data_IF_730869110516
#
_entry.id   IF_730869110516
#
_cell.length_a   1.000
_cell.length_b   1.000
_cell.length_c   1.000
_cell.angle_alpha   90.00
_cell.angle_beta   90.00
_cell.angle_gamma   90.00
#
_symmetry.space_group_name_H-M   'P 1'
#
loop_
_entity.id
_entity.type
_entity.pdbx_description
1 polymer ?
#
# COMPACT_ATOMS: atom_id res chain seq x y z
N UNK A 1 -6.31 -47.08 22.48
CA UNK A 1 -6.26 -45.48 22.04
C UNK A 1 -6.75 -44.56 23.42
N UNK A 2 -7.90 -44.43 23.52
CA UNK A 2 -8.28 -42.98 24.36
C UNK A 2 -7.91 -43.54 26.20
N UNK A 3 -7.38 -44.66 26.65
CA UNK A 3 -6.67 -44.47 27.17
C UNK A 3 -4.91 -44.14 27.47
N UNK A 4 -4.55 -44.17 26.70
CA UNK A 4 -2.91 -44.11 26.60
C UNK A 4 -2.62 -42.53 26.99
N UNK A 5 -3.83 -41.71 25.64
CA UNK A 5 -3.39 -40.04 26.18
C UNK A 5 -3.92 -39.40 27.43
N UNK A 6 -4.54 -40.24 28.01
CA UNK A 6 -5.42 -39.84 29.22
C UNK A 6 -3.65 -39.53 30.36
N UNK A 7 -2.97 -41.02 30.39
CA UNK A 7 -1.81 -40.53 31.16
C UNK A 7 -0.59 -39.87 30.39
N UNK A 8 -0.43 -39.41 29.26
CA UNK A 8 0.36 -38.72 28.73
C UNK A 8 -0.57 -37.35 29.67
N UNK A 9 -1.27 -36.71 28.78
CA UNK A 9 -1.93 -35.22 29.42
C UNK A 9 -1.84 -35.01 30.59
N UNK A 10 -1.92 -35.96 31.86
CA UNK A 10 -1.60 -35.80 32.85
C UNK A 10 -0.12 -35.52 33.76
N UNK A 11 0.29 -36.29 32.80
CA UNK A 11 2.18 -36.24 33.01
C UNK A 11 2.88 -35.03 32.31
N UNK A 12 1.87 -34.81 31.80
CA UNK A 12 2.33 -33.24 30.92
C UNK A 12 2.06 -32.05 31.60
N UNK A 13 0.57 -31.98 32.42
CA UNK A 13 0.20 -31.38 33.55
C UNK A 13 1.00 -30.98 34.69
N UNK A 14 1.67 -31.82 34.80
CA UNK A 14 2.01 -32.08 36.45
C UNK A 14 3.52 -31.39 35.78
N UNK A 15 4.23 -31.79 34.89
CA UNK A 15 5.72 -31.56 34.09
C UNK A 15 5.12 -29.62 33.97
N UNK A 16 4.40 -29.10 33.07
CA UNK A 16 4.22 -28.12 33.19
C UNK A 16 3.89 -26.70 34.94
N UNK A 17 3.08 -27.87 35.66
CA UNK A 17 2.72 -27.04 36.97
C UNK A 17 4.51 -26.85 37.75
N UNK A 18 5.18 -27.93 37.81
CA UNK A 18 6.14 -28.19 38.68
C UNK A 18 7.34 -26.67 37.62
N UNK A 19 7.19 -26.62 36.71
CA UNK A 19 8.24 -25.97 35.67
C UNK A 19 7.95 -24.55 36.15
N UNK A 20 6.36 -24.14 36.09
CA UNK A 20 5.53 -22.51 36.23
C UNK A 20 6.39 -22.34 37.86
N UNK A 21 5.89 -23.59 38.74
CA UNK A 21 6.31 -23.08 40.07
C UNK A 21 7.83 -22.83 40.38
N UNK A 22 8.57 -23.19 39.36
CA UNK A 22 10.21 -23.16 39.76
C UNK A 22 10.46 -21.82 39.51
N UNK A 23 10.41 -21.41 37.88
CA UNK A 23 10.14 -20.25 37.51
C UNK A 23 9.74 -18.99 38.04
N UNK A 24 8.46 -19.13 38.99
CA UNK A 24 8.08 -18.65 40.03
C UNK A 24 8.47 -17.82 41.12
N UNK A 25 9.11 -18.70 41.97
CA UNK A 25 10.21 -18.99 42.52
C UNK A 25 11.23 -18.29 42.35
N UNK A 26 11.86 -18.16 41.61
CA UNK A 26 13.43 -17.77 40.93
C UNK A 26 12.51 -16.33 40.44
N UNK A 27 11.82 -16.04 39.96
CA UNK A 27 11.43 -14.58 39.90
C UNK A 27 11.38 -14.26 40.85
N UNK A 28 10.68 -15.00 42.21
CA UNK A 28 10.57 -13.88 43.53
C UNK A 28 11.97 -13.89 44.40
N UNK A 29 12.59 -14.60 43.95
CA UNK A 29 14.23 -14.94 44.40
C UNK A 29 14.54 -13.63 43.97
N UNK A 30 14.86 -13.13 42.47
CA UNK A 30 15.32 -12.25 41.81
C UNK A 30 15.03 -10.93 42.27
N UNK A 31 13.48 -10.88 42.27
CA UNK A 31 12.93 -9.68 42.68
C UNK A 31 13.12 -9.65 44.25
N UNK A 32 13.34 -10.46 45.17
CA UNK A 32 13.69 -10.21 46.72
C UNK A 32 15.16 -9.71 46.81
N UNK A 33 16.11 -10.17 46.04
CA UNK A 33 17.49 -9.99 45.95
C UNK A 33 17.92 -8.02 45.10
N UNK A 34 16.96 -8.15 44.62
CA UNK A 34 17.23 -6.85 43.35
C UNK A 34 16.63 -6.27 44.79
N UNK A 35 15.74 -5.96 45.24
CA UNK A 35 14.97 -5.07 46.02
C UNK A 35 16.13 -5.12 47.14
N UNK A 36 16.69 -6.38 47.56
CA UNK A 36 17.03 -5.96 49.19
C UNK A 36 18.85 -5.46 48.52
N UNK A 37 19.28 -5.93 47.29
CA UNK A 37 20.35 -4.87 46.78
C UNK A 37 20.33 -3.43 46.59
N UNK A 38 18.91 -2.95 45.95
CA UNK A 38 18.60 -1.53 45.93
C UNK A 38 18.36 -1.16 47.37
N UNK A 39 17.83 -1.62 48.27
CA UNK A 39 17.74 -1.03 49.95
C UNK A 39 18.93 -1.04 50.41
N UNK A 40 20.13 -1.71 50.21
CA UNK A 40 21.78 -1.71 51.17
C UNK A 40 22.27 -0.99 50.21
N UNK A 41 22.13 -0.95 48.55
CA UNK A 41 23.07 0.45 47.43
C UNK A 41 22.25 2.25 48.54
N UNK A 42 21.07 2.10 49.08
CA UNK A 42 20.90 3.17 49.04
C UNK A 42 21.42 3.36 50.48
N UNK A 43 21.26 2.70 51.22
CA UNK A 43 21.54 2.74 52.93
C UNK A 43 23.27 2.90 52.77
N UNK A 44 24.31 2.45 52.13
CA UNK A 44 25.20 3.12 51.78
C UNK A 44 25.09 4.20 50.94
N UNK A 45 24.65 4.73 49.94
CA UNK A 45 24.72 6.12 50.14
C UNK A 45 24.35 7.25 50.94
N UNK A 46 23.37 7.05 51.65
CA UNK A 46 22.96 7.49 52.74
C UNK A 46 24.18 7.94 53.66
N UNK A 47 24.84 6.63 54.28
CA UNK A 47 25.94 6.88 55.12
C UNK A 47 27.16 7.53 54.58
N UNK A 48 27.40 7.60 53.42
CA UNK A 48 28.72 8.27 52.55
C UNK A 48 28.62 9.41 52.82
N UNK A 49 27.00 9.88 51.99
CA UNK A 49 26.81 11.13 51.83
C UNK A 49 26.87 11.91 53.54
N UNK A 50 26.08 11.66 54.27
CA UNK A 50 26.54 11.93 55.75
C UNK A 50 27.94 12.23 56.37
N UNK A 51 29.09 11.48 55.75
CA UNK A 51 30.13 11.31 55.93
C UNK A 51 31.20 12.37 55.55
N UNK A 52 30.33 12.91 54.31
CA UNK A 52 30.80 13.76 53.46
C UNK A 52 30.74 15.37 53.92
N UNK A 53 29.45 15.34 55.10
CA UNK A 53 28.95 16.90 55.48
C UNK A 53 30.08 17.04 56.64
N UNK A 54 30.33 15.91 57.51
CA UNK A 54 31.60 16.22 58.30
C UNK A 54 33.22 16.92 58.26
N UNK A 55 33.64 16.76 56.92
CA UNK A 55 34.77 17.23 56.82
C UNK A 55 35.09 18.33 56.57
N UNK A 56 33.83 18.98 55.80
CA UNK A 56 33.89 20.28 55.48
C UNK A 56 33.50 21.58 56.26
N UNK A 57 34.42 21.34 57.58
CA UNK A 57 34.20 22.24 58.66
C UNK A 57 35.48 23.57 58.34
N UNK A 58 34.92 24.63 58.02
CA UNK A 58 35.97 26.12 57.83
C UNK A 58 36.42 26.48 57.04
N UNK A 59 35.64 26.94 55.95
CA UNK A 59 36.34 28.15 54.94
C UNK A 59 34.76 28.62 54.38
N UNK A 60 34.45 29.81 54.58
CA UNK A 60 33.14 30.67 54.22
C UNK A 60 31.72 29.90 53.61
N UNK A 61 31.31 29.92 55.06
CA UNK A 61 30.36 29.26 55.38
C UNK A 61 28.69 29.99 54.73
N UNK A 62 28.98 31.21 54.58
CA UNK A 62 27.78 31.65 53.61
C UNK A 62 27.71 32.03 51.91
N UNK A 63 28.72 31.59 51.89
CA UNK A 63 28.84 31.76 50.09
C UNK A 63 28.56 30.44 49.93
N UNK A 64 29.41 29.17 50.71
CA UNK A 64 28.81 28.16 50.97
C UNK A 64 27.07 27.55 50.57
N UNK A 65 26.27 28.21 51.55
CA UNK A 65 25.30 28.46 51.58
C UNK A 65 24.19 29.23 50.76
N UNK A 66 24.81 30.33 50.15
CA UNK A 66 24.28 30.68 48.71
C UNK A 66 24.39 29.85 47.72
N UNK A 67 25.43 29.10 47.70
CA UNK A 67 25.52 27.93 46.84
C UNK A 67 24.32 27.21 47.04
N UNK A 68 24.61 26.45 47.75
CA UNK A 68 23.80 25.54 48.32
C UNK A 68 22.38 25.82 48.34
N UNK A 69 21.48 26.78 48.68
CA UNK A 69 20.60 27.26 48.09
C UNK A 69 20.15 27.57 46.85
N UNK A 70 20.93 27.92 45.95
CA UNK A 70 20.91 28.44 44.62
C UNK A 70 20.66 26.92 44.13
N UNK A 71 21.60 26.07 44.36
CA UNK A 71 21.50 24.29 43.54
C UNK A 71 20.17 23.99 44.34
N UNK A 72 19.62 23.82 45.42
CA UNK A 72 18.53 23.43 45.64
C UNK A 72 17.53 24.29 44.86
N UNK A 73 17.38 25.29 45.15
CA UNK A 73 16.06 26.34 43.70
C UNK A 73 16.47 25.11 42.48
N UNK A 74 17.18 25.45 41.71
CA UNK A 74 17.63 24.74 40.38
C UNK A 74 17.09 23.70 40.26
N UNK A 75 17.23 22.83 41.81
CA UNK A 75 16.73 21.04 41.65
C UNK A 75 15.24 21.17 41.80
N UNK A 76 14.93 22.05 42.51
CA UNK A 76 13.06 22.09 42.78
C UNK A 76 12.42 22.81 41.35
N UNK A 77 13.09 23.31 40.71
CA UNK A 77 12.92 23.93 39.46
C UNK A 77 12.90 22.74 38.38
N UNK A 78 13.98 21.95 38.40
CA UNK A 78 13.63 20.99 37.78
C UNK A 78 13.22 20.14 38.15
N UNK A 79 12.39 19.70 39.40
CA UNK A 79 11.91 18.54 39.72
C UNK A 79 10.25 19.11 39.47
N UNK A 80 9.83 20.30 39.84
CA UNK A 80 8.70 20.94 39.07
C UNK A 80 8.43 20.58 37.78
N UNK A 81 9.75 20.82 36.79
CA UNK A 81 9.56 20.89 35.15
C UNK A 81 9.32 19.07 34.99
N UNK A 82 9.71 18.66 35.72
CA UNK A 82 9.58 17.37 35.44
C UNK A 82 8.56 16.67 35.53
N UNK A 83 7.69 16.84 37.37
CA UNK A 83 6.34 16.51 37.59
C UNK A 83 5.45 17.15 36.46
N UNK A 84 5.77 18.17 36.10
CA UNK A 84 4.72 18.97 34.67
C UNK A 84 4.94 18.14 33.69
N UNK A 85 5.91 17.53 33.19
CA UNK A 85 6.03 16.84 31.89
C UNK A 85 5.10 15.20 32.06
N UNK A 86 5.72 14.90 33.16
CA UNK A 86 4.87 13.82 33.46
C UNK A 86 3.49 13.91 34.01
N UNK A 87 3.09 14.60 34.55
CA UNK A 87 1.32 14.89 34.31
C UNK A 87 0.79 15.17 33.27
N UNK A 88 1.52 15.83 31.82
CA UNK A 88 1.54 15.79 30.38
C UNK A 88 1.66 14.68 29.96
N UNK A 89 2.07 13.80 29.95
CA UNK A 89 2.79 12.57 29.58
C UNK A 89 1.56 11.63 30.12
N UNK A 90 1.12 11.70 31.26
CA UNK A 90 -0.17 11.05 31.63
C UNK A 90 -1.37 10.78 31.10
N UNK A 91 -2.07 12.62 30.57
CA UNK A 91 -3.06 12.96 29.75
C UNK A 91 -2.98 12.48 28.26
N UNK A 92 -1.77 12.62 27.60
CA UNK A 92 -1.16 11.62 26.35
C UNK A 92 -1.73 10.30 26.49
N UNK A 93 -1.31 9.65 27.60
CA UNK A 93 -1.40 8.36 27.64
C UNK A 93 -3.02 7.57 27.87
N UNK A 94 -3.59 8.52 28.70
CA UNK A 94 -5.27 8.20 29.50
C UNK A 94 -5.84 8.60 27.71
N UNK A 95 -5.47 9.55 26.60
CA UNK A 95 -5.74 9.72 25.35
C UNK A 95 -5.99 8.81 24.49
N UNK A 96 -4.15 8.08 24.37
CA UNK A 96 -4.24 7.30 22.99
C UNK A 96 -5.34 5.67 23.84
N UNK A 97 -5.27 5.74 24.77
CA UNK A 97 -6.17 4.11 25.33
C UNK A 97 -7.35 4.58 25.40
N UNK A 98 -7.94 6.04 25.29
CA UNK A 98 -9.68 6.02 25.02
C UNK A 98 -9.71 5.81 23.47
N UNK A 99 -8.80 6.79 22.95
CA UNK A 99 -9.14 6.33 20.84
C UNK A 99 -8.70 4.75 21.07
N UNK A 100 -7.80 3.98 21.76
CA UNK A 100 -7.66 3.04 21.62
C UNK A 100 -9.21 1.68 21.55
N UNK A 101 -9.49 1.92 22.62
CA UNK A 101 -10.85 1.19 23.43
C UNK A 101 -12.23 1.87 22.04
N UNK A 102 -11.95 2.97 22.46
CA UNK A 102 -12.97 3.69 20.98
C UNK A 102 -12.91 2.98 19.32
N UNK A 103 -11.43 2.93 18.74
CA UNK A 103 -11.31 2.13 17.97
C UNK A 103 -11.87 0.71 18.09
N UNK A 104 -11.51 0.28 19.18
CA UNK A 104 -11.80 -1.68 19.12
C UNK A 104 -13.40 -1.57 19.50
N UNK A 105 -14.13 -0.79 19.69
CA UNK A 105 -15.84 -0.89 19.45
C UNK A 105 -16.58 -1.06 18.78
N UNK A 106 -15.62 0.40 17.59
CA UNK A 106 -15.98 0.40 16.40
C UNK A 106 -15.61 -0.78 15.69
N UNK A 107 -14.44 -1.38 16.08
CA UNK A 107 -14.60 -3.02 14.98
C UNK A 107 -15.19 -3.81 15.45
N UNK A 108 -15.62 -4.09 16.51
CA UNK A 108 -16.44 -4.91 17.13
C UNK A 108 -17.89 -4.49 16.46
N UNK A 109 -18.41 -3.44 16.93
CA UNK A 109 -19.95 -2.94 16.31
C UNK A 109 -19.73 -3.53 14.95
N UNK A 110 -18.85 -3.17 13.75
CA UNK A 110 -18.77 -2.95 12.89
C UNK A 110 -19.29 -4.62 12.41
N UNK A 111 -18.18 -5.79 13.02
CA UNK A 111 -18.69 -6.93 12.78
C UNK A 111 -19.64 -7.76 13.17
N UNK A 112 -20.04 -7.55 14.23
CA UNK A 112 -21.29 -7.47 14.67
C UNK A 112 -22.56 -7.07 13.85
N UNK A 113 -22.42 -6.04 13.10
CA UNK A 113 -23.67 -5.79 11.72
C UNK A 113 -23.15 -6.77 10.57
N UNK A 114 -22.01 -7.14 10.19
CA UNK A 114 -22.03 -7.81 9.16
C UNK A 114 -22.13 -9.21 9.25
N UNK A 115 -22.16 -9.63 10.94
CA UNK A 115 -22.87 -10.92 11.01
C UNK A 115 -23.90 -11.04 11.15
N UNK A 116 -25.02 -10.17 11.67
CA UNK A 116 -26.03 -9.70 11.94
C UNK A 116 -26.98 -9.89 10.57
N UNK A 117 -26.29 -9.23 9.64
CA UNK A 117 -26.40 -9.08 7.92
C UNK A 117 -26.81 -10.50 7.48
N UNK A 118 -25.30 -11.28 7.57
CA UNK A 118 -25.04 -12.54 6.95
C UNK A 118 -26.13 -13.51 7.68
N UNK A 119 -26.55 -13.28 9.33
CA UNK A 119 -27.67 -14.16 9.39
C UNK A 119 -29.05 -13.87 8.93
N UNK A 120 -29.04 -13.07 8.39
CA UNK A 120 -30.69 -12.41 7.94
C UNK A 120 -30.67 -13.28 6.70
N UNK A 121 -29.68 -12.89 5.95
CA UNK A 121 -29.42 -13.65 4.50
C UNK A 121 -29.77 -15.26 4.59
N UNK A 122 -28.91 -15.49 5.41
CA UNK A 122 -29.43 -17.12 5.78
C UNK A 122 -30.68 -17.35 6.32
N UNK A 123 -31.15 -16.55 6.46
CA UNK A 123 -32.57 -16.56 6.92
C UNK A 123 -33.60 -16.53 6.02
N UNK A 124 -33.75 -15.57 5.69
CA UNK A 124 -34.33 -15.42 4.19
C UNK A 124 -33.91 -16.64 2.71
N UNK A 125 -32.58 -17.03 2.94
CA UNK A 125 -32.52 -18.02 2.14
C UNK A 125 -33.28 -19.35 2.23
N UNK A 126 -33.62 -19.77 3.67
CA UNK A 126 -33.83 -20.82 4.09
C UNK A 126 -35.63 -20.84 3.83
N UNK A 127 -35.89 -19.63 4.37
CA UNK A 127 -37.09 -19.40 3.89
C UNK A 127 -37.91 -19.59 2.26
N UNK A 128 -37.07 -18.39 1.72
CA UNK A 128 -36.88 -19.34 0.27
C UNK A 128 -37.34 -20.48 -0.10
N UNK A 129 -36.07 -21.24 0.30
CA UNK A 129 -35.93 -22.48 -0.22
C UNK A 129 -36.70 -23.31 0.76
N UNK A 130 -37.59 -23.65 1.97
CA UNK A 130 -38.79 -23.82 1.98
C UNK A 130 -40.10 -23.48 1.38
N UNK A 131 -39.98 -22.51 0.82
CA UNK A 131 -41.60 -21.72 -0.20
C UNK A 131 -41.54 -22.42 -1.47
N UNK A 132 -40.08 -22.97 -1.86
CA UNK A 132 -39.79 -23.22 -3.47
C UNK A 132 -40.51 -25.03 -2.98
N UNK A 133 -39.54 -25.42 -1.87
CA UNK A 133 -39.85 -27.37 -1.33
C UNK A 133 -41.19 -27.41 -1.73
N UNK A 134 -42.41 -26.33 -0.72
CA UNK A 134 -44.01 -26.54 -0.42
C UNK A 134 -44.24 -26.77 -1.92
N UNK A 135 -44.09 -25.52 -2.51
CA UNK A 135 -44.30 -25.30 -4.52
C UNK A 135 -44.40 -26.41 -5.03
N UNK A 136 -42.93 -27.05 -5.00
CA UNK A 136 -42.90 -28.28 -6.00
C UNK A 136 -43.69 -29.27 -5.09
N UNK A 137 -43.60 -29.42 -4.06
CA UNK A 137 -44.59 -30.71 -3.31
C UNK A 137 -46.20 -30.57 -3.48
N UNK A 138 -46.59 -29.35 -3.72
CA UNK A 138 -48.08 -29.08 -4.35
C UNK A 138 -48.32 -29.63 -5.55
N UNK A 139 -47.16 -28.99 -6.54
CA UNK A 139 -47.27 -29.28 -7.85
C UNK A 139 -47.22 -30.80 -7.97
N UNK A 140 -46.51 -31.60 -7.38
CA UNK A 140 -46.58 -32.64 -7.47
C UNK A 140 -47.88 -34.04 -7.16
N UNK A 141 -48.30 -33.33 -5.99
CA UNK A 141 -49.52 -33.78 -5.89
C UNK A 141 -50.39 -33.64 -6.59
N UNK A 142 -50.71 -31.97 -7.09
CA UNK A 142 -51.24 -32.01 -7.93
C UNK A 142 -51.42 -32.52 -9.69
N UNK A 143 -50.02 -33.18 -10.21
CA UNK A 143 -49.83 -33.92 -10.97
C UNK A 143 -49.82 -35.47 -11.21
N UNK A 144 -50.17 -35.58 -9.72
CA UNK A 144 -50.53 -36.99 -9.54
C UNK A 144 -51.51 -37.46 -9.05
N UNK A 145 -52.73 -36.32 -8.63
CA UNK A 145 -54.22 -36.36 -8.65
C UNK A 145 -55.08 -36.40 -10.43
N UNK A 146 -54.30 -35.38 -10.92
CA UNK A 146 -54.66 -35.37 -12.35
C UNK A 146 -54.29 -36.80 -13.38
N UNK A 147 -53.31 -37.36 -12.96
CA UNK A 147 -53.02 -38.67 -13.78
C UNK A 147 -53.60 -39.50 -13.01
N UNK A 148 -54.04 -39.76 -11.93
CA UNK A 148 -54.94 -40.72 -10.88
C UNK A 148 -56.39 -40.11 -11.90
N UNK A 149 -56.88 -38.81 -12.05
CA UNK A 149 -58.15 -38.73 -12.79
C UNK A 149 -58.31 -39.29 -14.28
N UNK A 150 -57.14 -38.65 -15.09
CA UNK A 150 -57.28 -39.12 -16.32
C UNK A 150 -57.45 -41.18 -16.70
N UNK A 151 -56.31 -41.66 -15.58
CA UNK A 151 -56.68 -43.16 -15.43
C UNK A 151 -57.65 -43.29 -14.97
N UNK A 152 -58.44 -43.10 -14.43
CA UNK A 152 -59.55 -43.51 -14.20
C UNK A 152 -61.21 -43.22 -15.20
N UNK A 153 -60.87 -42.15 -15.64
CA UNK A 153 -61.68 -41.76 -17.49
C UNK A 153 -61.26 -43.24 -17.97
N UNK A 154 -60.72 -43.71 -18.26
CA UNK A 154 -59.59 -44.24 -19.15
C UNK A 154 -60.41 -45.62 -18.83
N UNK A 155 -60.06 -45.88 -17.60
CA UNK A 155 -60.30 -47.06 -17.25
C UNK A 155 -62.42 -47.09 -17.49
N UNK A 156 -62.89 -46.10 -17.24
CA UNK A 156 -64.13 -46.02 -17.51
C UNK A 156 -64.19 -46.35 -19.15
N UNK A 157 -63.95 -45.60 -19.55
CA UNK A 157 -64.19 -45.83 -21.61
C UNK A 157 -63.93 -47.06 -22.27
N UNK A 158 -62.83 -47.60 -20.91
CA UNK A 158 -62.31 -49.36 -22.11
C UNK A 158 -63.63 -50.07 -21.65
N UNK A 159 -64.13 -50.11 -20.03
CA UNK A 159 -65.44 -50.57 -19.65
C UNK A 159 -66.84 -49.92 -20.84
N UNK A 160 -66.91 -49.08 -21.04
CA UNK A 160 -68.20 -48.66 -22.06
C UNK A 160 -67.01 -49.28 -23.55
N UNK A 161 -66.66 -49.63 -24.16
CA UNK A 161 -66.08 -50.16 -25.21
C UNK A 161 -66.30 -51.53 -25.43
N UNK A 162 -66.08 -52.54 -24.21
CA UNK A 162 -65.98 -53.67 -23.85
C UNK A 162 -67.74 -54.08 -24.31
N UNK A 163 -68.75 -52.99 -24.20
CA UNK A 163 -69.78 -53.56 -24.49
C UNK A 163 -70.18 -53.28 -26.29
N UNK A 164 -69.51 -53.03 -27.12
CA UNK A 164 -69.94 -52.94 -28.62
C UNK A 164 -69.56 -53.85 -29.33
N UNK A 165 -70.30 -54.72 -29.79
CA UNK A 165 -70.08 -55.47 -30.77
C UNK A 165 -69.98 -54.70 -32.19
N UNK A 166 -68.86 -55.21 -32.30
CA UNK A 166 -68.04 -54.70 -33.76
C UNK A 166 -68.63 -55.03 -35.00
N UNK A 167 -68.88 -56.02 -35.01
CA UNK A 167 -69.42 -56.96 -36.72
C UNK A 167 -70.64 -56.19 -36.91
N UNK A 168 -71.63 -55.37 -36.01
CA UNK A 168 -72.68 -54.82 -36.76
C UNK A 168 -72.64 -53.37 -37.03
N UNK A 169 -71.43 -52.80 -36.37
CA UNK A 169 -71.33 -51.74 -36.86
C UNK A 169 -70.43 -51.61 -38.49
N UNK A 170 -69.62 -52.17 -38.71
CA UNK A 170 -69.24 -52.06 -40.05
C UNK A 170 -70.25 -52.24 -40.97
N UNK A 171 -70.83 -53.05 -40.66
CA UNK A 171 -72.01 -53.35 -42.18
C UNK A 171 -72.19 -52.12 -42.98
N UNK A 172 -72.30 -51.77 -44.05
CA UNK A 172 -73.21 -51.06 -44.77
C UNK A 172 -74.44 -50.92 -44.41
N UNK A 173 -75.69 -49.66 -44.80
CA UNK A 173 -77.11 -49.75 -44.66
C UNK A 173 -77.50 -50.42 -45.86
N UNK A 174 -76.72 -50.49 -46.74
CA UNK A 174 -77.07 -51.38 -48.44
C UNK A 174 -76.42 -52.92 -48.16
N UNK A 175 -75.73 -53.48 -47.45
CA UNK A 175 -75.44 -54.56 -46.95
C UNK A 175 -76.88 -54.85 -45.65
N UNK A 176 -77.09 -54.53 -45.41
CA UNK A 176 -78.44 -54.72 -44.11
C UNK A 176 -79.59 -55.25 -44.89
N UNK A 177 -80.05 -53.59 -45.38
CA UNK A 177 -80.82 -53.81 -46.43
C UNK A 177 -80.92 -54.89 -47.41
N UNK A 178 -80.05 -55.53 -47.93
CA UNK A 178 -79.62 -56.60 -49.20
C UNK A 178 -79.83 -57.73 -47.66
N UNK A 179 -79.28 -57.92 -46.94
CA UNK A 179 -79.52 -58.78 -45.81
C UNK A 179 -81.15 -59.02 -45.52
N UNK A 180 -82.15 -58.01 -45.09
CA UNK A 180 -83.55 -57.86 -45.17
C UNK A 180 -83.86 -58.91 -46.58
N UNK A 181 -83.81 -58.14 -47.45
CA UNK A 181 -84.65 -58.73 -48.44
C UNK A 181 -84.37 -59.88 -48.91
N UNK A 182 -83.29 -60.63 -48.84
CA UNK A 182 -82.48 -61.98 -49.25
C UNK A 182 -83.04 -62.77 -47.62
N UNK A 183 -83.95 -62.54 -46.85
CA UNK A 183 -83.91 -63.41 -45.31
C UNK A 183 -85.05 -64.31 -45.87
N UNK A 184 -84.30 -65.33 -45.60
CA UNK A 184 -85.58 -66.77 -45.25
C UNK A 184 -86.81 -66.51 -43.90
N UNK A 185 -85.93 -66.22 -43.34
CA UNK A 185 -87.34 -65.89 -41.95
C UNK A 185 -87.38 -64.65 -41.35
N UNK A 186 -88.59 -64.55 -40.55
CA UNK A 186 -88.90 -63.18 -40.15
C UNK A 186 -87.92 -62.91 -38.68
N UNK A 187 -87.23 -63.95 -38.41
CA UNK A 187 -86.32 -63.76 -37.09
C UNK A 187 -85.24 -62.89 -37.73
N UNK A 188 -84.57 -63.21 -39.18
CA UNK A 188 -83.20 -62.76 -39.78
C UNK A 188 -83.81 -60.99 -40.15
N UNK A 189 -84.98 -61.19 -41.23
CA UNK A 189 -85.71 -59.66 -40.74
C UNK A 189 -85.64 -58.86 -39.78
N UNK A 190 -86.22 -59.53 -38.30
CA UNK A 190 -86.20 -58.65 -37.32
C UNK A 190 -84.74 -57.86 -36.79
N UNK A 191 -84.12 -59.09 -36.54
CA UNK A 191 -82.34 -58.78 -36.42
C UNK A 191 -81.93 -57.81 -37.11
N UNK A 192 -82.10 -57.84 -38.68
CA UNK A 192 -81.41 -56.65 -39.32
C UNK A 192 -82.11 -55.34 -39.31
N UNK A 193 -83.22 -55.43 -38.79
CA UNK A 193 -84.25 -54.68 -38.83
C UNK A 193 -83.92 -53.32 -37.47
N UNK A 194 -83.79 -54.52 -36.55
CA UNK A 194 -82.95 -53.69 -35.05
C UNK A 194 -81.81 -53.08 -35.58
N UNK A 195 -80.92 -53.83 -35.98
CA UNK A 195 -79.41 -53.37 -36.08
C UNK A 195 -79.80 -51.39 -37.00
N UNK A 196 -80.66 -51.63 -38.20
CA UNK A 196 -80.91 -50.34 -38.62
C UNK A 196 -81.60 -49.38 -38.03
N UNK A 197 -82.35 -49.42 -37.38
CA UNK A 197 -83.36 -48.96 -35.93
C UNK A 197 -82.38 -48.33 -35.53
N UNK A 198 -81.54 -49.11 -34.73
CA UNK A 198 -80.23 -48.29 -33.69
C UNK A 198 -79.54 -47.41 -34.24
N UNK A 199 -78.88 -47.71 -35.32
CA UNK A 199 -77.77 -46.79 -36.15
C UNK A 199 -78.73 -45.89 -36.74
N UNK A 200 -80.26 -45.69 -37.00
CA UNK A 200 -80.46 -44.49 -37.03
C UNK A 200 -80.68 -43.76 -35.66
N UNK A 201 -81.34 -44.51 -34.53
CA UNK A 201 -81.31 -43.40 -33.00
C UNK A 201 -79.88 -42.91 -33.00
N UNK A 202 -78.80 -43.61 -32.98
CA UNK A 202 -77.48 -43.45 -32.94
C UNK A 202 -77.00 -42.09 -33.60
N UNK A 203 -77.33 -42.43 -34.73
CA UNK A 203 -77.00 -40.91 -35.59
C UNK A 203 -77.82 -39.70 -35.18
N UNK A 204 -78.99 -39.69 -34.69
CA UNK A 204 -79.71 -39.16 -34.50
C UNK A 204 -79.40 -38.59 -32.78
N UNK A 205 -79.04 -39.28 -32.13
CA UNK A 205 -78.49 -39.01 -30.82
C UNK A 205 -77.30 -38.09 -31.32
N UNK A 206 -75.88 -38.83 -31.65
CA UNK A 206 -74.82 -38.04 -31.85
C UNK A 206 -75.28 -37.02 -32.66
N UNK A 207 -75.71 -36.60 -33.22
CA UNK A 207 -76.41 -34.97 -34.09
C UNK A 207 -76.95 -34.00 -32.43
N UNK A 208 -77.42 -35.03 -32.11
CA UNK A 208 -77.70 -33.80 -30.66
C UNK A 208 -76.55 -33.64 -29.64
N UNK A 209 -76.42 -34.46 -29.45
CA UNK A 209 -75.09 -34.09 -28.53
C UNK A 209 -73.85 -33.37 -29.29
N UNK A 210 -74.14 -33.66 -30.28
CA UNK A 210 -72.76 -32.23 -31.12
C UNK A 210 -73.85 -30.74 -31.25
N UNK A 211 -74.98 -30.91 -31.54
CA UNK A 211 -75.51 -29.66 -31.30
C UNK A 211 -75.28 -29.14 -30.05
N UNK A 212 -75.74 -29.85 -28.53
CA UNK A 212 -75.90 -29.49 -27.85
C UNK A 212 -74.64 -28.82 -27.48
N UNK A 213 -73.03 -29.67 -27.24
CA UNK A 213 -71.92 -29.33 -27.53
C UNK A 213 -71.58 -28.07 -28.15
N UNK A 214 -71.98 -27.65 -29.19
CA UNK A 214 -71.44 -26.46 -30.06
C UNK A 214 -72.60 -25.45 -29.21
N UNK A 215 -73.48 -25.61 -28.81
CA UNK A 215 -74.34 -24.64 -28.23
C UNK A 215 -73.74 -24.39 -26.71
N UNK A 216 -73.38 -25.41 -25.84
CA UNK A 216 -72.43 -24.84 -24.94
C UNK A 216 -71.59 -24.17 -25.02
N UNK A 217 -70.72 -24.54 -26.28
CA UNK A 217 -69.47 -23.30 -26.36
C UNK A 217 -69.49 -22.34 -26.89
N UNK A 218 -70.74 -22.09 -27.91
CA UNK A 218 -71.14 -20.73 -27.92
C UNK A 218 -71.46 -19.94 -26.41
N UNK A 219 -72.02 -20.60 -25.49
CA UNK A 219 -72.42 -19.92 -24.36
C UNK A 219 -71.51 -19.73 -23.49
N UNK A 220 -70.53 -20.76 -23.27
CA UNK A 220 -69.13 -20.34 -22.88
C UNK A 220 -68.12 -18.93 -23.08
N UNK A 221 -68.38 -18.80 -24.29
CA UNK A 221 -67.67 -18.05 -25.02
C UNK A 221 -68.32 -16.71 -25.06
N UNK A 222 -69.27 -16.61 -25.07
CA UNK A 222 -70.06 -15.44 -24.95
C UNK A 222 -70.02 -15.30 -23.20
N UNK A 223 -70.47 -16.20 -22.56
CA UNK A 223 -69.86 -15.79 -21.02
C UNK A 223 -68.41 -15.58 -20.94
N UNK A 224 -67.82 -16.14 -21.31
CA UNK A 224 -66.08 -14.98 -21.19
C UNK A 224 -66.42 -14.16 -21.72
N UNK A 225 -66.49 -13.97 -22.56
CA UNK A 225 -66.06 -12.29 -23.70
C UNK A 225 -66.99 -11.18 -22.35
N UNK A 226 -68.52 -11.62 -21.79
CA UNK A 226 -69.26 -10.89 -20.74
C UNK A 226 -68.57 -10.40 -19.50
N UNK A 227 -67.59 -11.83 -19.13
CA UNK A 227 -66.81 -11.41 -18.18
C UNK A 227 -65.72 -10.41 -18.83
N UNK A 228 -64.81 -10.65 -19.76
CA UNK A 228 -63.72 -9.75 -19.70
C UNK A 228 -64.37 -8.14 -20.20
N UNK A 229 -65.44 -8.55 -20.63
CA UNK A 229 -66.15 -6.75 -20.54
C UNK A 229 -66.63 -6.22 -19.53
N UNK A 230 -67.18 -6.63 -18.19
CA UNK A 230 -66.93 -6.63 -17.05
C UNK A 230 -65.93 -6.52 -16.05
N UNK A 231 -64.85 -6.84 -16.42
CA UNK A 231 -63.71 -6.73 -15.95
C UNK A 231 -62.65 -5.62 -16.38
N UNK A 232 -62.88 -4.79 -17.79
CA UNK A 232 -62.61 -4.04 -18.50
C UNK A 232 -63.12 -2.95 -17.81
N UNK A 233 -64.96 -2.76 -17.94
CA UNK A 233 -65.56 -2.06 -17.52
C UNK A 233 -65.34 -1.17 -15.84
N UNK A 234 -64.82 -2.00 -15.15
CA UNK A 234 -64.77 -2.12 -13.43
C UNK A 234 -62.85 -0.98 -13.80
N UNK A 235 -62.11 -1.67 -14.21
CA UNK A 235 -60.73 -1.34 -14.87
C UNK A 235 -60.64 0.64 -15.29
N UNK A 236 -61.71 0.82 -16.48
CA UNK A 236 -61.92 1.89 -16.45
C UNK A 236 -62.89 2.73 -15.39
N UNK A 237 -63.86 2.45 -14.76
CA UNK A 237 -64.06 2.98 -13.58
C UNK A 237 -62.92 3.30 -12.18
N UNK A 238 -61.77 2.26 -12.16
CA UNK A 238 -60.92 2.50 -11.19
C UNK A 238 -60.19 4.02 -11.81
N UNK A 239 -59.84 3.60 -13.10
CA UNK A 239 -58.98 4.29 -13.46
C UNK A 239 -59.67 6.11 -13.52
N UNK A 240 -60.56 5.88 -14.05
CA UNK A 240 -61.24 7.29 -14.13
C UNK A 240 -61.39 8.04 -12.07
N UNK A 241 -61.65 6.58 -11.74
CA UNK A 241 -61.43 7.19 -9.88
C UNK A 241 -60.66 7.61 -9.82
N UNK A 242 -59.49 6.57 -9.61
CA UNK A 242 -58.01 7.37 -10.00
C UNK A 242 -57.42 8.60 -10.42
N UNK A 243 -57.93 8.72 -11.48
CA UNK A 243 -57.91 10.13 -12.10
C UNK A 243 -58.62 11.24 -11.77
N UNK A 244 -59.83 11.04 -11.24
CA UNK A 244 -60.43 12.19 -10.38
C UNK A 244 -60.18 12.58 -8.97
N UNK A 245 -59.99 11.25 -8.02
CA UNK A 245 -59.08 11.41 -7.36
C UNK A 245 -57.77 12.12 -6.79
N UNK A 246 -56.88 11.78 -8.07
CA UNK A 246 -55.94 12.87 -8.38
C UNK A 246 -56.02 14.29 -9.02
N UNK A 247 -57.45 14.25 -9.33
CA UNK A 247 -57.46 16.22 -9.98
C UNK A 247 -58.00 16.73 -8.62
N UNK A 248 -59.05 15.85 -7.76
CA UNK A 248 -59.75 16.51 -6.78
C UNK A 248 -58.75 16.57 -5.33
N UNK A 249 -57.64 16.00 -5.26
CA UNK A 249 -56.47 16.41 -4.65
C UNK A 249 -55.88 17.20 -4.81
N UNK A 250 -55.80 18.50 -5.08
CA UNK A 250 -54.97 19.86 -5.06
C UNK A 250 -53.27 19.40 -4.20
N UNK A 251 -53.62 18.86 -3.13
CA UNK A 251 -52.51 18.49 -2.29
C UNK A 251 -51.23 17.53 -3.16
N UNK A 252 -51.62 16.66 -3.86
CA UNK A 252 -50.95 15.28 -4.69
C UNK A 252 -49.89 15.76 -5.66
N UNK A 253 -51.10 16.74 -6.54
CA UNK A 253 -50.19 17.74 -7.67
C UNK A 253 -48.98 18.59 -7.03
N UNK A 254 -49.66 19.07 -5.35
CA UNK A 254 -47.98 20.22 -5.21
C UNK A 254 -47.33 19.04 -4.32
N UNK A 255 -47.71 18.12 -3.94
CA UNK A 255 -46.22 16.90 -3.46
C UNK A 255 -45.58 16.07 -4.24
N UNK A 256 -46.17 15.93 -5.62
CA UNK A 256 -45.31 15.26 -7.02
C UNK A 256 -44.18 16.56 -7.12
N UNK A 257 -44.82 17.80 -7.18
CA UNK A 257 -44.38 18.96 -7.86
C UNK A 257 -43.08 19.27 -6.89
N UNK A 258 -43.74 19.20 -5.54
CA UNK A 258 -42.12 19.76 -4.39
C UNK A 258 -41.62 18.43 -4.29
N UNK A 259 -41.76 17.56 -4.30
CA UNK A 259 -40.53 16.21 -4.52
C UNK A 259 -39.35 16.41 -6.21
N UNK A 260 -40.16 16.32 -6.89
CA UNK A 260 -39.28 17.13 -8.09
C UNK A 260 -38.58 18.52 -8.23
N UNK A 261 -38.95 19.75 -7.79
CA UNK A 261 -38.25 20.60 -6.73
C UNK A 261 -37.02 19.80 -6.08
N UNK A 262 -37.64 19.30 -5.40
CA UNK A 262 -36.47 19.11 -4.35
C UNK A 262 -35.76 18.08 -4.86
N UNK A 263 -35.99 16.75 -5.85
CA UNK A 263 -34.65 16.43 -6.70
C UNK A 263 -33.82 17.22 -7.73
N UNK A 264 -33.98 18.47 -8.17
CA UNK A 264 -33.72 19.24 -8.98
C UNK A 264 -33.05 20.33 -8.16
N UNK A 265 -32.98 20.76 -6.84
CA UNK A 265 -32.23 21.41 -6.03
C UNK A 265 -31.29 20.69 -5.39
N UNK A 266 -31.30 19.11 -5.57
CA UNK A 266 -30.32 18.04 -5.30
C UNK A 266 -29.30 17.98 -6.36
N UNK A 267 -30.13 17.86 -7.37
CA UNK A 267 -29.11 17.75 -8.63
C UNK A 267 -28.32 19.20 -8.74
N UNK A 268 -28.82 20.19 -8.31
CA UNK A 268 -27.89 21.53 -8.74
C UNK A 268 -26.95 21.22 -7.29
N UNK A 269 -26.94 21.42 -5.94
CA UNK A 269 -26.03 20.90 -5.62
C UNK A 269 -24.93 20.52 -5.93
N UNK A 270 -25.33 19.11 -5.77
CA UNK A 270 -23.86 18.09 -6.71
C UNK A 270 -23.63 18.71 -7.68
N UNK A 271 -23.86 19.29 -8.98
CA UNK A 271 -23.14 20.26 -9.83
C UNK A 271 -22.76 21.09 -9.41
N UNK A 272 -22.68 22.00 -8.52
CA UNK A 272 -22.09 23.03 -7.73
C UNK A 272 -20.54 22.25 -7.02
N UNK A 273 -21.05 21.33 -6.59
CA UNK A 273 -20.22 20.38 -5.56
C UNK A 273 -18.71 19.58 -6.31
N UNK A 274 -19.34 19.17 -7.67
CA UNK A 274 -18.31 18.68 -8.46
C UNK A 274 -17.88 19.97 -9.16
N UNK A 275 -18.52 21.22 -9.76
CA UNK A 275 -17.65 22.30 -10.33
C UNK A 275 -16.09 22.96 -9.01
N UNK A 276 -16.85 23.04 -7.92
CA UNK A 276 -16.06 23.48 -6.71
C UNK A 276 -15.10 22.46 -6.77
N UNK A 277 -14.93 21.00 -6.94
CA UNK A 277 -14.46 19.75 -6.49
C UNK A 277 -12.98 19.85 -7.91
N UNK A 278 -13.44 20.31 -9.11
CA UNK A 278 -12.79 20.15 -10.24
C UNK A 278 -12.19 21.18 -10.16
N UNK A 279 -12.68 22.53 -9.72
CA UNK A 279 -11.36 23.69 -9.49
C UNK A 279 -10.65 23.51 -8.58
N UNK A 280 -10.79 22.46 -7.39
CA UNK A 280 -9.95 22.55 -6.15
C UNK A 280 -8.80 20.93 -7.31
N UNK A 281 -9.22 20.05 -7.79
CA UNK A 281 -7.96 19.64 -7.96
C UNK A 281 -7.51 20.38 -9.35
N UNK A 282 -7.77 21.16 -10.24
CA UNK A 282 -7.07 21.91 -11.26
C UNK A 282 -6.03 23.11 -10.44
N UNK A 283 -6.36 23.29 -9.58
CA UNK A 283 -5.35 24.19 -8.33
C UNK A 283 -4.34 23.34 -8.09
N UNK A 284 -4.42 22.13 -7.35
CA UNK A 284 -3.86 21.44 -7.06
C UNK A 284 -2.73 20.51 -8.78
N UNK A 285 -3.50 20.44 -9.50
CA UNK A 285 -2.24 20.27 -10.60
C UNK A 285 -1.39 21.21 -10.87
N UNK A 286 -1.81 22.68 -11.03
CA UNK A 286 -1.11 23.45 -10.91
C UNK A 286 0.15 23.45 -9.65
N UNK A 287 -0.05 23.33 -8.44
CA UNK A 287 0.68 23.23 -7.32
C UNK A 287 1.73 22.10 -7.81
N UNK A 288 1.13 21.30 -8.03
CA UNK A 288 2.03 20.11 -8.64
C UNK A 288 3.12 19.99 -9.70
N UNK A 289 2.62 20.67 -10.58
CA UNK A 289 3.39 21.24 -12.12
C UNK A 289 4.62 22.06 -11.45
N UNK A 290 4.32 23.40 -10.62
CA UNK A 290 4.59 24.37 -9.70
C UNK A 290 6.20 23.74 -9.39
N UNK A 291 5.55 22.29 -8.31
CA UNK A 291 6.85 21.61 -7.65
C UNK A 291 7.96 20.76 -8.41
N UNK A 292 7.48 20.31 -9.54
CA UNK A 292 7.93 19.53 -10.52
C UNK A 292 8.98 20.06 -10.55
N UNK A 293 8.87 21.63 -11.25
CA UNK A 293 9.40 22.55 -11.97
C UNK A 293 10.57 23.03 -10.67
N UNK A 294 10.34 23.50 -9.51
CA UNK A 294 11.24 23.12 -8.62
C UNK A 294 12.07 22.31 -8.36
N UNK A 295 11.87 21.21 -8.42
CA UNK A 295 12.58 20.35 -8.45
C UNK A 295 13.25 19.64 -9.41
N UNK A 296 13.48 20.16 -9.96
CA UNK A 296 13.94 19.65 -11.49
C UNK A 296 15.30 21.11 -11.47
N UNK A 297 14.53 22.56 -11.08
CA UNK A 297 15.56 23.26 -10.78
C UNK A 297 16.52 23.19 -9.72
N UNK A 298 16.31 22.64 -8.60
CA UNK A 298 16.91 22.00 -7.41
C UNK A 298 18.18 21.11 -8.08
N UNK A 299 18.29 20.03 -8.41
CA UNK A 299 18.47 18.95 -8.99
C UNK A 299 19.78 19.82 -10.15
N UNK A 300 19.41 20.71 -10.88
CA UNK A 300 20.23 21.13 -11.80
C UNK A 300 21.34 22.01 -11.14
N UNK A 301 20.71 22.77 -10.13
CA UNK A 301 21.44 23.55 -9.46
C UNK A 301 22.59 22.98 -8.20
N UNK A 302 22.27 22.34 -7.85
CA UNK A 302 22.99 20.69 -6.86
C UNK A 302 24.03 20.18 -7.77
N UNK A 303 23.61 20.06 -8.72
CA UNK A 303 24.33 19.29 -9.80
C UNK A 303 25.44 20.20 -9.87
N UNK A 304 24.66 21.69 -10.20
CA UNK A 304 26.40 22.64 -10.74
C UNK A 304 26.80 22.99 -9.54
N UNK A 305 26.75 23.16 -7.77
CA UNK A 305 27.36 23.23 -7.34
C UNK A 305 28.18 22.23 -7.19
N UNK A 306 28.46 20.68 -7.35
CA UNK A 306 29.03 19.68 -7.68
C UNK A 306 29.90 20.18 -7.95
N UNK A 307 29.77 19.91 -9.98
CA UNK A 307 30.52 20.32 -10.68
C UNK A 307 31.47 21.73 -10.69
N UNK A 308 31.37 22.75 -9.91
CA UNK A 308 31.79 24.50 -9.03
C UNK A 308 32.39 23.28 -8.21
N UNK A 309 32.54 22.74 -7.50
CA UNK A 309 33.50 22.02 -6.13
C UNK A 309 34.73 20.97 -7.09
N UNK A 310 34.01 20.45 -7.67
CA UNK A 310 35.42 20.01 -8.60
C UNK A 310 36.09 20.39 -9.63
N UNK A 311 35.81 21.26 -10.15
CA UNK A 311 36.37 22.73 -10.76
C UNK A 311 37.27 23.34 -9.81
N UNK A 312 37.18 23.66 -8.54
CA UNK A 312 37.92 24.64 -7.94
C UNK A 312 38.71 23.50 -7.59
N UNK A 313 39.16 22.21 -7.30
CA UNK A 313 39.45 21.47 -6.34
C UNK A 313 40.70 20.70 -7.54
N UNK A 314 40.18 21.21 -9.02
CA UNK A 314 40.85 20.75 -10.41
C UNK A 314 41.60 21.94 -10.58
N UNK A 315 41.81 23.31 -10.06
CA UNK A 315 42.22 24.53 -9.88
C UNK A 315 43.24 24.80 -9.19
N UNK A 316 42.60 24.39 -8.01
CA UNK A 316 43.90 24.38 -6.68
C UNK A 316 45.07 23.33 -6.78
N UNK A 317 44.66 21.88 -7.32
CA UNK A 317 45.88 21.28 -7.65
C UNK A 317 46.69 21.50 -8.92
N UNK A 318 46.35 22.03 -9.74
CA UNK A 318 47.11 23.02 -10.87
C UNK A 318 47.58 24.51 -10.44
N UNK A 319 47.27 25.08 -9.27
CA UNK A 319 47.72 26.09 -8.81
C UNK A 319 49.06 26.11 -7.53
N UNK A 320 49.13 24.59 -7.02
CA UNK A 320 50.07 24.11 -6.49
C UNK A 320 51.13 23.30 -7.37
N UNK A 321 50.95 22.74 -8.07
CA UNK A 321 51.97 22.64 -9.44
C UNK A 321 52.54 23.99 -10.00
N UNK A 322 51.60 24.46 -10.20
CA UNK A 322 52.02 26.16 -10.74
C UNK A 322 53.53 26.51 -9.56
N UNK A 323 52.77 26.66 -7.99
CA UNK A 323 53.71 27.08 -7.18
C UNK A 323 54.83 26.51 -7.07
N UNK A 324 54.66 24.99 -7.26
CA UNK A 324 55.97 24.26 -7.18
C UNK A 324 56.82 24.34 -8.25
N UNK A 325 56.27 24.54 -9.50
CA UNK A 325 56.99 24.92 -10.82
C UNK A 325 57.62 26.24 -10.53
N UNK A 326 57.17 27.14 -9.66
CA UNK A 326 57.83 28.61 -9.67
C UNK A 326 59.07 28.62 -8.88
N UNK A 327 58.48 28.27 -7.29
CA UNK A 327 59.55 28.06 -6.54
C UNK A 327 61.19 27.11 -7.32
N UNK A 328 60.68 25.88 -8.06
CA UNK A 328 62.03 24.97 -8.47
C UNK A 328 62.53 26.41 -9.61
N UNK A 329 62.21 26.83 -10.10
CA UNK A 329 62.47 28.36 -10.88
C UNK A 329 62.90 29.03 -10.49
N UNK A 330 63.10 29.19 -9.48
CA UNK A 330 63.38 30.81 -8.38
C UNK A 330 64.66 30.22 -7.69
N UNK A 331 64.49 28.94 -7.09
CA UNK A 331 66.02 28.30 -6.72
C UNK A 331 66.88 27.96 -7.76
N UNK A 332 66.22 27.81 -8.63
CA UNK A 332 67.33 27.24 -10.23
C UNK A 332 67.88 28.52 -10.36
N UNK A 333 67.43 29.71 -10.89
CA UNK A 333 67.16 31.22 -10.69
C UNK A 333 68.65 31.59 -9.99
N UNK A 334 68.55 31.50 -8.44
CA UNK A 334 69.52 31.77 -7.06
C UNK A 334 70.98 30.76 -7.45
N UNK A 335 70.61 29.34 -7.77
CA UNK A 335 72.03 28.70 -8.02
C UNK A 335 72.61 29.13 -9.53
N UNK A 336 72.07 29.50 -10.29
CA UNK A 336 72.78 29.84 -11.92
C UNK A 336 73.49 31.63 -11.35
N UNK A 337 72.86 32.92 -10.72
CA UNK A 337 73.68 33.91 -9.83
C UNK A 337 74.64 33.10 -9.57
N UNK A 338 74.74 32.67 -8.32
CA UNK A 338 75.62 31.99 -7.54
C UNK A 338 76.79 31.61 -8.70
N UNK A 339 76.50 30.59 -9.46
CA UNK A 339 77.83 30.16 -10.25
C UNK A 339 78.35 31.23 -11.01
N UNK A 340 77.42 32.24 -11.67
CA UNK A 340 77.43 33.63 -12.25
C UNK A 340 78.44 34.37 -11.54
N UNK A 341 78.40 34.50 -10.00
CA UNK A 341 79.45 35.16 -9.09
C UNK A 341 80.64 34.75 -9.08
N UNK A 342 80.44 33.50 -9.05
CA UNK A 342 81.61 32.51 -8.48
C UNK A 342 82.33 32.61 -10.21
N UNK A 343 81.91 32.39 -11.34
CA UNK A 343 82.70 32.58 -12.45
C UNK A 343 83.08 33.86 -12.71
N UNK A 344 82.57 35.17 -11.97
CA UNK A 344 83.65 36.32 -12.47
C UNK A 344 84.71 36.62 -11.00
N UNK A 345 84.38 36.06 -10.11
CA UNK A 345 85.31 35.80 -8.75
C UNK A 345 86.58 34.99 -9.60
N UNK A 346 86.44 33.68 -9.89
CA UNK A 346 87.42 32.82 -10.90
C UNK A 346 88.34 33.84 -11.64
N UNK A 347 87.60 34.25 -12.76
CA UNK A 347 88.24 35.14 -13.63
C UNK A 347 88.86 35.93 -13.48
N UNK A 348 88.67 37.12 -11.95
CA UNK A 348 89.28 37.99 -11.38
C UNK A 348 90.45 37.68 -10.95
N UNK A 349 90.63 36.71 -10.05
CA UNK A 349 91.79 35.99 -9.70
C UNK A 349 92.30 35.01 -10.99
N UNK A 350 91.95 34.68 -11.94
CA UNK A 350 92.85 34.39 -13.11
C UNK A 350 93.86 35.70 -13.12
N UNK A 351 92.69 36.59 -13.57
CA UNK A 351 93.63 37.61 -14.22
C UNK A 351 94.78 38.34 -13.19
N UNK A 352 94.12 38.46 -11.58
CA UNK A 352 95.21 38.68 -11.15
C UNK A 352 96.56 37.74 -10.76
N UNK A 353 96.61 36.60 -10.94
CA UNK A 353 97.58 35.75 -10.95
C UNK A 353 98.11 35.59 -11.90
N UNK A 354 97.60 36.03 -13.42
CA UNK A 354 98.44 36.22 -14.76
C UNK A 354 99.03 37.76 -14.99
N UNK A 355 98.42 38.60 -14.26
CA UNK A 355 99.60 40.08 -13.89
C UNK A 355 100.19 39.60 -12.43
N UNK A 356 100.58 39.08 -11.73
CA UNK A 356 101.62 38.48 -11.13
C UNK A 356 102.65 37.94 -11.52
N UNK A 357 102.22 36.76 -12.10
CA UNK A 357 103.55 35.70 -13.23
C UNK A 357 104.17 36.63 -14.15
N UNK A 358 103.49 37.76 -15.15
CA UNK A 358 104.05 39.10 -15.75
C UNK A 358 104.97 39.41 -14.99
N UNK A 359 105.02 40.09 -13.83
CA UNK A 359 105.61 41.05 -12.76
C UNK A 359 107.02 39.66 -12.68
N UNK A 360 106.90 38.79 -12.10
CA UNK A 360 107.41 38.02 -11.54
C UNK A 360 108.45 37.46 -13.29
N UNK A 361 108.18 37.28 -14.14
CA UNK A 361 108.72 36.69 -15.25
C UNK A 361 109.67 38.30 -15.91
N UNK A 362 109.18 39.74 -15.62
CA UNK A 362 109.99 40.91 -15.66
C UNK A 362 111.38 40.89 -14.53
N UNK A 363 110.67 40.66 -13.36
CA UNK A 363 111.79 40.59 -12.37
C UNK A 363 112.88 39.28 -12.62
N UNK A 364 112.19 38.40 -13.12
CA UNK A 364 113.64 37.14 -13.71
C UNK A 364 114.54 37.58 -14.39
N UNK A 365 113.77 38.06 -15.48
CA UNK A 365 114.64 38.71 -16.86
C UNK A 365 115.56 39.78 -16.06
N UNK A 366 115.05 40.85 -15.53
CA UNK A 366 116.25 42.06 -15.03
C UNK A 366 116.96 41.57 -14.10
N UNK A 367 117.23 39.97 -13.28
CA UNK A 367 118.06 39.54 -12.62
C UNK A 367 119.10 38.66 -13.33
N UNK A 368 118.10 38.02 -14.28
CA UNK A 368 119.02 37.89 -15.50
C UNK A 368 119.71 38.64 -16.57
N UNK A 369 119.60 39.35 -16.43
CA UNK A 369 120.50 41.08 -17.10
C UNK A 369 121.30 41.40 -16.07
N UNK A 370 121.02 41.24 -14.59
CA UNK A 370 122.15 41.96 -13.72
C UNK A 370 123.28 40.87 -13.67
N UNK A 371 123.03 39.75 -13.64
CA UNK A 371 123.80 38.14 -13.80
C UNK A 371 124.86 38.51 -15.07
N UNK A 372 124.02 38.54 -15.81
CA UNK A 372 124.66 38.63 -17.48
C UNK A 372 126.35 39.84 -17.30
N UNK A 373 125.61 40.75 -16.56
CA UNK A 373 126.29 41.93 -16.66
C UNK A 373 127.20 41.66 -15.73
N UNK A 374 126.95 40.94 -14.35
CA UNK A 374 127.94 40.91 -13.61
C UNK A 374 128.88 39.30 -13.98
N UNK A 375 128.42 38.57 -15.00
CA UNK A 375 129.09 37.78 -15.74
C UNK A 375 130.33 38.53 -16.12
N UNK A 376 130.01 39.52 -17.29
CA UNK A 376 130.90 40.25 -18.17
C UNK A 376 131.50 40.93 -17.35
N UNK A 377 131.15 41.55 -15.80
CA UNK A 377 132.36 42.30 -15.03
C UNK A 377 133.50 40.97 -14.47
N UNK A 378 133.22 40.19 -13.77
CA UNK A 378 133.69 38.94 -13.67
C UNK A 378 134.85 38.75 -14.63
N UNK A 379 134.54 38.51 -16.14
CA UNK A 379 135.33 38.76 -17.22
C UNK A 379 136.40 39.18 -17.94
N UNK A 380 135.67 40.50 -17.14
CA UNK A 380 136.71 41.48 -17.15
C UNK A 380 137.58 41.65 -16.11
N UNK A 381 137.58 41.42 -15.01
CA UNK A 381 138.25 41.56 -14.05
C UNK A 381 139.52 39.99 -14.25
N UNK A 382 138.72 39.16 -14.49
CA UNK A 382 140.14 38.12 -14.91
C UNK A 382 140.58 38.23 -15.99
N UNK A 383 140.11 39.14 -17.09
CA UNK A 383 141.14 39.44 -17.86
C UNK A 383 142.20 40.77 -17.69
N UNK A 384 141.89 41.59 -17.10
CA UNK A 384 142.33 42.27 -16.40
C UNK A 384 143.61 41.82 -15.18
N UNK A 385 143.22 40.67 -14.02
CA UNK A 385 144.15 40.12 -13.41
C UNK A 385 144.74 39.33 -14.55
N UNK A 386 144.21 38.99 -15.71
CA UNK A 386 145.25 38.12 -16.46
C UNK A 386 146.31 38.02 -17.17
N UNK A 387 145.98 39.22 -17.37
CA UNK A 387 147.01 40.45 -18.37
C UNK A 387 147.88 41.38 -17.85
N UNK A 388 148.32 41.72 -17.06
CA UNK A 388 148.99 43.01 -17.00
C UNK A 388 150.10 42.79 -15.76
N UNK A 389 151.70 42.58 -15.77
CA UNK A 389 152.57 42.88 -14.98
C UNK A 389 152.14 44.06 -13.85
N UNK A 390 151.91 43.36 -12.22
CA UNK A 390 151.68 44.33 -11.11
C UNK A 390 153.46 43.97 -10.46
N UNK A 391 153.67 45.19 -10.31
CA UNK A 391 155.47 45.68 -9.63
C UNK A 391 154.44 45.71 -8.36
N UNK A 392 155.60 44.78 -7.64
CA UNK A 392 154.75 44.67 -6.12
C UNK A 392 155.44 45.70 -4.42
N UNK A 393 154.29 45.34 -3.68
CA UNK A 393 154.60 46.42 -2.47
C UNK A 393 154.48 45.73 -1.37
N UNK A 394 155.21 45.34 -0.39
CA UNK A 394 155.06 44.49 0.86
C UNK A 394 153.30 43.40 1.15
#
# INVERSE_FOLDING_TARGET
>A
HVFEDSKHKKSLDVLLNERISVLLIDEFFNLFFLNHSITEKHSRMLSDFMASWKETGDLDKETNIAFLLKELDAVRAKNKKLQDKLSEKDKELKTIKLDLELQERATEAKIAEKTAALVEEVYTAQRERDEAVMARLRLANEERDEALLRAKHLEQSLKELENINPEENDMTLQELLNRINNADTGIAIQKNGAIIVDRIHRTKERRKNITAEEMNAVIEERDAALSQCKRLEQELHHLKEQNQTSANNTRHLTAENNQERALKAKLLVIQQERETAIQQNKKLEEEIQTLRVYYSLHKSLSQEVSLKDQFNCTLSTYEDALKSSEDIVTITHRQNEQLATQLQQALTERINMELKLQQALEASQEAKEKVQTLERLVDVLRKKVGAGTIRTVI
#
